data_IF_365496944888
#
_entry.id   IF_365496944888
#
_cell.length_a   1.000
_cell.length_b   1.000
_cell.length_c   1.000
_cell.angle_alpha   90.00
_cell.angle_beta   90.00
_cell.angle_gamma   90.00
#
_symmetry.space_group_name_H-M   'P 1'
#
loop_
_entity.id
_entity.type
_entity.pdbx_description
1 polymer ?
#
# COMPACT_ATOMS: atom_id res chain seq x y z
N UNK A 1 5.18 24.58 -7.73
CA UNK A 1 4.34 23.38 -7.26
C UNK A 1 5.73 22.58 -8.17
N UNK A 2 6.42 22.11 -7.09
CA UNK A 2 7.86 21.00 -7.34
C UNK A 2 7.17 19.74 -7.77
N UNK A 3 7.85 19.31 -9.11
CA UNK A 3 7.18 17.72 -9.73
C UNK A 3 7.49 17.14 -8.25
N UNK A 4 6.92 16.04 -7.83
CA UNK A 4 7.38 14.58 -6.78
C UNK A 4 8.19 13.91 -7.88
N UNK A 5 9.54 14.08 -7.19
CA UNK A 5 10.79 12.89 -8.02
C UNK A 5 9.95 11.79 -8.16
N UNK A 6 9.69 10.98 -9.95
CA UNK A 6 8.96 9.66 -8.82
C UNK A 6 10.32 8.76 -8.68
N UNK A 7 9.78 7.74 -7.93
CA UNK A 7 10.82 6.76 -7.47
C UNK A 7 11.65 6.15 -8.37
N UNK A 8 13.01 6.17 -8.72
CA UNK A 8 14.07 5.29 -9.95
C UNK A 8 13.41 3.84 -10.13
N UNK A 9 13.83 3.46 -10.83
CA UNK A 9 13.22 2.10 -11.26
C UNK A 9 14.44 1.09 -10.21
N UNK A 10 15.02 1.08 -9.75
CA UNK A 10 16.43 0.69 -8.96
C UNK A 10 15.28 0.75 -7.30
N UNK A 11 15.10 2.02 -7.01
CA UNK A 11 14.17 2.45 -5.55
C UNK A 11 12.96 1.59 -5.50
N UNK A 12 12.54 1.51 -6.45
CA UNK A 12 11.11 0.58 -6.79
C UNK A 12 11.31 -0.74 -6.62
N UNK A 13 12.53 -0.89 -7.52
CA UNK A 13 12.65 -2.73 -7.13
C UNK A 13 12.99 -2.95 -5.98
N UNK A 14 14.04 -2.48 -5.02
CA UNK A 14 14.41 -2.05 -3.62
C UNK A 14 13.18 -2.76 -2.87
N UNK A 15 12.35 -1.61 -3.07
CA UNK A 15 10.83 -1.44 -2.32
C UNK A 15 9.76 -2.85 -2.10
N UNK A 16 10.28 -3.24 -3.42
CA UNK A 16 9.42 -4.33 -4.47
C UNK A 16 9.66 -5.91 -3.94
N UNK A 17 10.65 -5.53 -3.03
CA UNK A 17 11.25 -6.62 -2.04
C UNK A 17 11.02 -6.96 -0.72
N UNK A 18 10.24 -5.80 -0.46
CA UNK A 18 10.11 -5.57 1.66
C UNK A 18 8.66 -5.41 1.71
N UNK A 19 8.62 -6.49 2.55
CA UNK A 19 6.72 -6.79 3.08
C UNK A 19 5.99 -5.31 2.93
N UNK A 20 5.01 -5.22 3.37
CA UNK A 20 4.36 -4.17 3.38
C UNK A 20 2.77 -3.84 4.00
N UNK A 21 2.09 -2.92 4.10
CA UNK A 21 0.59 -2.92 4.90
C UNK A 21 0.38 -1.40 4.49
N UNK A 22 -1.41 -1.64 4.33
CA UNK A 22 -1.37 -0.18 4.16
C UNK A 22 -1.95 0.23 4.88
N UNK A 23 -1.55 1.67 5.46
CA UNK A 23 -1.98 2.68 6.77
C UNK A 23 -3.36 3.53 6.22
N UNK A 24 -4.30 3.22 6.78
CA UNK A 24 -5.82 3.73 6.29
C UNK A 24 -5.40 5.44 6.83
N UNK A 25 -6.01 6.00 5.66
CA UNK A 25 -6.06 7.57 5.87
C UNK A 25 -7.19 7.89 6.02
N UNK A 26 -8.40 9.34 6.50
CA UNK A 26 -9.40 9.65 6.40
C UNK A 26 -9.28 11.69 6.38
N UNK A 27 -9.37 11.68 4.80
CA UNK A 27 -10.14 10.98 3.36
C UNK A 27 -9.04 9.85 3.40
N UNK A 28 -10.35 8.58 2.61
CA UNK A 28 -9.00 8.01 1.71
C UNK A 28 -7.85 8.33 1.16
N UNK A 29 -7.99 9.44 0.08
CA UNK A 29 -6.32 10.03 -0.61
C UNK A 29 -5.28 9.85 0.53
N UNK A 30 -5.61 10.21 1.66
CA UNK A 30 -4.48 10.70 2.62
C UNK A 30 -4.03 9.22 3.23
N UNK A 31 -4.46 8.07 2.37
CA UNK A 31 -3.96 6.43 3.21
C UNK A 31 -2.12 6.72 2.32
N UNK A 32 -1.61 6.26 3.49
CA UNK A 32 -0.17 5.66 2.70
C UNK A 32 0.24 4.06 3.06
N UNK A 33 1.47 3.49 2.33
CA UNK A 33 1.73 2.20 2.46
C UNK A 33 3.47 2.07 2.85
N UNK A 34 3.49 1.54 4.21
CA UNK A 34 4.96 1.10 4.62
C UNK A 34 5.42 0.11 4.11
N UNK A 35 6.63 0.12 3.60
CA UNK A 35 7.30 -1.00 3.57
C UNK A 35 8.66 -0.97 4.17
N UNK A 36 8.86 -2.39 4.65
CA UNK A 36 9.98 -2.55 5.43
C UNK A 36 10.64 -3.94 5.53
N UNK A 37 11.65 -4.53 5.76
CA UNK A 37 12.76 -5.95 5.54
C UNK A 37 13.17 -6.17 7.18
N UNK A 38 12.51 -7.71 7.63
CA UNK A 38 12.90 -7.86 9.25
C UNK A 38 14.17 -7.41 9.15
N UNK A 39 14.19 -7.03 10.12
CA UNK A 39 16.12 -7.33 10.59
C UNK A 39 17.17 -5.94 9.78
N UNK A 40 16.67 -5.20 9.00
CA UNK A 40 17.11 -4.55 7.95
C UNK A 40 16.94 -2.75 7.74
N UNK A 41 17.28 -2.33 7.40
CA UNK A 41 17.11 -1.00 7.31
C UNK A 41 16.30 -0.38 6.47
N UNK A 42 15.04 -0.15 5.90
CA UNK A 42 14.33 0.47 5.00
C UNK A 42 15.20 1.20 4.07
N UNK A 43 15.36 0.80 2.76
CA UNK A 43 15.40 1.84 1.68
C UNK A 43 15.04 3.30 2.18
N UNK A 44 15.88 3.83 2.28
CA UNK A 44 15.43 5.74 2.24
C UNK A 44 14.22 6.05 1.04
N UNK A 45 13.43 6.71 2.31
CA UNK A 45 11.91 6.51 0.53
C UNK A 45 11.66 8.55 0.96
N UNK A 46 11.06 8.90 -0.33
CA UNK A 46 10.99 10.36 -0.27
C UNK A 46 9.74 10.83 0.70
N UNK A 47 8.98 9.81 1.60
CA UNK A 47 7.80 9.75 2.24
C UNK A 47 8.22 10.11 3.55
N UNK A 48 9.52 9.33 4.26
CA UNK A 48 10.72 9.25 5.00
C UNK A 48 10.00 7.81 5.75
N UNK A 49 11.40 7.44 6.82
CA UNK A 49 10.57 6.54 7.48
C UNK A 49 10.45 6.69 8.63
N UNK A 50 9.54 6.19 9.12
CA UNK A 50 8.50 5.74 10.46
C UNK A 50 8.89 4.79 11.48
N UNK A 51 8.64 4.89 12.51
CA UNK A 51 8.77 3.28 13.43
C UNK A 51 6.85 2.75 13.55
N UNK A 52 6.40 1.53 13.55
CA UNK A 52 5.65 1.25 13.24
C UNK A 52 5.42 -0.38 13.85
N UNK A 53 4.26 -0.48 14.68
CA UNK A 53 3.85 -1.64 15.53
C UNK A 53 3.48 -2.05 14.65
N UNK A 54 3.69 -3.94 14.50
CA UNK A 54 2.93 -4.92 13.40
C UNK A 54 2.69 -5.89 14.33
N UNK A 55 1.38 -6.27 13.76
CA UNK A 55 1.21 -7.71 14.35
C UNK A 55 2.07 -8.93 13.62
N UNK A 56 2.51 -9.48 14.40
CA UNK A 56 3.22 -11.02 13.71
C UNK A 56 2.82 -12.34 14.28
N UNK A 57 2.88 -13.25 13.70
CA UNK A 57 2.53 -14.61 14.01
C UNK A 57 3.26 -14.86 14.94
N UNK A 58 2.95 -15.16 16.39
CA UNK A 58 3.36 -16.07 17.61
C UNK A 58 3.14 -17.24 18.19
N UNK A 59 3.81 -18.48 16.82
CA UNK A 59 3.26 -20.23 17.28
C UNK A 59 1.36 -19.76 16.93
N UNK A 60 0.44 -20.30 17.85
CA UNK A 60 -0.61 -20.38 17.65
C UNK A 60 -1.55 -18.61 18.22
N UNK A 61 -0.65 -18.16 18.30
CA UNK A 61 -1.05 -16.61 19.15
C UNK A 61 -0.40 -15.51 17.68
N UNK A 62 -0.63 -14.31 18.61
CA UNK A 62 -0.20 -12.90 17.67
C UNK A 62 0.30 -11.68 18.67
N UNK A 63 1.71 -11.71 18.28
CA UNK A 63 2.52 -10.71 19.06
C UNK A 63 2.41 -9.54 18.57
N UNK A 64 2.94 -8.32 18.58
CA UNK A 64 3.44 -7.44 18.25
C UNK A 64 5.21 -6.78 18.02
N UNK A 65 5.26 -6.15 17.07
CA UNK A 65 7.13 -5.92 17.34
C UNK A 65 6.99 -4.56 16.25
N UNK A 66 7.93 -3.72 16.60
CA UNK A 66 8.17 -2.43 16.07
C UNK A 66 8.99 -2.62 14.81
N UNK A 67 8.92 -2.51 13.93
CA UNK A 67 9.53 -2.10 12.62
C UNK A 67 9.77 -0.86 12.32
N UNK A 68 11.34 -0.20 11.36
CA UNK A 68 11.52 0.83 10.83
C UNK A 68 10.94 0.64 9.21
N UNK A 69 10.03 1.32 8.89
CA UNK A 69 8.97 1.47 7.45
C UNK A 69 9.56 2.60 6.35
N UNK A 70 9.95 2.27 5.33
CA UNK A 70 9.40 3.35 4.14
C UNK A 70 8.05 3.50 4.04
N UNK A 71 7.96 4.96 4.42
CA UNK A 71 6.00 4.91 4.50
C UNK A 71 6.34 5.55 2.67
N UNK A 72 5.28 5.54 2.16
CA UNK A 72 4.36 6.30 0.30
C UNK A 72 3.08 6.46 0.36
N UNK A 73 3.37 7.28 0.19
CA UNK A 73 1.30 8.28 -0.17
C UNK A 73 1.28 6.64 -1.10
N UNK A 74 -0.37 6.23 -1.28
CA UNK A 74 -0.90 5.60 -2.42
C UNK A 74 -0.19 5.55 -3.51
N UNK A 75 -0.55 7.22 -3.97
CA UNK A 75 -0.02 7.50 -5.68
C UNK A 75 1.64 6.78 -5.86
N UNK A 76 2.77 6.82 -5.39
CA UNK A 76 4.44 6.72 -4.81
C UNK A 76 3.51 4.96 -4.72
N UNK A 77 3.30 4.21 -4.28
CA UNK A 77 3.00 3.02 -4.09
C UNK A 77 2.28 1.88 -4.77
N UNK A 78 1.68 2.59 -5.41
CA UNK A 78 1.30 1.57 -6.81
C UNK A 78 1.86 1.21 -7.34
N UNK A 79 2.91 1.76 -7.90
CA UNK A 79 3.93 1.15 -9.14
C UNK A 79 4.81 -0.04 -8.38
N UNK A 80 4.96 0.69 -7.12
CA UNK A 80 5.74 -0.43 -6.50
C UNK A 80 5.02 -1.65 -6.15
N UNK A 81 4.09 -1.49 -5.54
CA UNK A 81 2.83 -2.70 -5.33
C UNK A 81 2.47 -3.88 -7.03
N UNK A 82 2.23 -3.12 -8.10
CA UNK A 82 1.91 -4.01 -9.37
C UNK A 82 3.30 -4.36 -9.18
N UNK A 83 4.79 -3.97 -9.27
CA UNK A 83 5.87 -4.83 -9.17
C UNK A 83 6.18 -5.81 -8.72
N UNK A 84 5.58 -5.61 -7.41
CA UNK A 84 5.69 -6.68 -6.00
C UNK A 84 4.78 -7.82 -6.33
N UNK A 85 3.77 -7.99 -6.96
CA UNK A 85 2.69 -8.54 -7.41
C UNK A 85 3.33 -9.12 -8.54
N UNK A 86 3.78 -8.70 -9.48
CA UNK A 86 4.29 -9.19 -10.58
C UNK A 86 5.48 -10.50 -10.66
N UNK A 87 6.44 -9.86 -9.66
CA UNK A 87 7.47 -10.53 -9.22
C UNK A 87 7.22 -11.48 -7.96
N UNK A 88 6.24 -11.80 -7.51
CA UNK A 88 5.92 -12.06 -6.08
C UNK A 88 7.19 -12.33 -5.14
N UNK A 89 8.14 -11.15 -5.25
CA UNK A 89 9.23 -11.06 -4.45
C UNK A 89 9.01 -11.43 -2.41
N UNK A 90 7.68 -10.83 -2.32
CA UNK A 90 7.14 -11.13 -0.72
C UNK A 90 6.17 -10.88 -0.63
N UNK A 91 5.28 -11.76 -0.19
CA UNK A 91 3.67 -12.44 0.30
C UNK A 91 2.68 -11.28 0.07
N UNK A 92 3.35 -10.29 1.59
CA UNK A 92 2.37 -9.05 1.95
C UNK A 92 2.46 -7.98 1.00
N UNK A 93 3.91 -7.89 0.19
CA UNK A 93 3.47 -6.99 -1.25
C UNK A 93 2.77 -7.47 -2.12
N UNK A 94 2.61 -8.72 -2.41
CA UNK A 94 2.23 -9.70 -3.33
C UNK A 94 0.64 -9.16 -3.48
N UNK A 95 -0.13 -9.34 -2.07
CA UNK A 95 -1.68 -9.35 -1.19
C UNK A 95 -1.65 -7.78 -1.84
N UNK A 96 -0.87 -6.97 -1.48
CA UNK A 96 -1.55 -5.29 -1.69
C UNK A 96 -0.97 -4.90 -2.96
N UNK A 97 -0.21 -5.57 -4.06
CA UNK A 97 -0.29 -5.52 -5.47
C UNK A 97 -1.36 -6.08 -6.04
N UNK A 98 -1.98 -7.10 -5.33
CA UNK A 98 -3.66 -7.52 -6.02
C UNK A 98 -4.69 -6.70 -5.88
N UNK A 99 -4.73 -6.30 -4.57
CA UNK A 99 -5.66 -5.48 -3.94
C UNK A 99 -5.43 -3.66 -5.08
N UNK A 100 -4.45 -3.55 -4.79
CA UNK A 100 -4.03 -2.10 -6.21
C UNK A 100 -4.51 -2.95 -7.80
N UNK A 101 -4.01 -3.75 -7.94
CA UNK A 101 -4.38 -4.12 -9.46
C UNK A 101 -5.98 -4.16 -9.51
N UNK A 102 -6.90 -5.07 -8.65
CA UNK A 102 -8.48 -5.30 -8.25
C UNK A 102 -8.90 -3.58 -8.54
N UNK A 103 -8.53 -2.77 -7.14
CA UNK A 103 -8.92 -1.27 -8.05
C UNK A 103 -8.88 -0.89 -8.68
N UNK A 104 -7.92 -0.46 -9.39
CA UNK A 104 -7.53 -0.22 -10.29
C UNK A 104 -8.87 -0.60 -11.66
N UNK A 105 -9.13 -1.66 -11.86
CA UNK A 105 -9.80 -2.66 -12.30
C UNK A 105 -11.37 -2.14 -12.73
N UNK A 106 -11.44 -1.94 -11.13
CA UNK A 106 -13.01 -1.47 -10.43
C UNK A 106 -13.33 -0.26 -11.05
N UNK A 107 -12.14 0.71 -10.91
CA UNK A 107 -12.27 2.49 -11.32
C UNK A 107 -12.14 2.11 -12.97
N UNK A 108 -11.52 1.05 -13.52
CA UNK A 108 -11.71 1.30 -15.24
C UNK A 108 -12.97 0.66 -15.80
N UNK A 109 -13.93 -0.11 -14.86
CA UNK A 109 -15.22 -0.37 -15.05
C UNK A 109 -16.37 0.51 -14.67
N UNK A 110 -15.84 1.72 -14.09
CA UNK A 110 -16.73 2.39 -13.49
C UNK A 110 -17.54 2.09 -12.49
N UNK A 111 -16.81 1.41 -11.37
CA UNK A 111 -17.87 0.74 -10.26
C UNK A 111 -16.86 2.00 -9.06
N UNK A 112 -17.31 2.90 -9.63
CA UNK A 112 -16.92 3.67 -8.29
C UNK A 112 -18.09 4.95 -8.01
N UNK A 113 -18.54 5.42 -7.40
CA UNK A 113 -19.57 5.80 -7.08
C UNK A 113 -19.30 7.20 -5.80
N UNK A 114 -19.94 8.10 -5.39
CA UNK A 114 -19.43 9.27 -5.00
C UNK A 114 -20.18 8.98 -3.67
N UNK A 115 -19.34 9.65 -2.61
CA UNK A 115 -19.85 9.34 -1.08
C UNK A 115 -18.87 10.26 -0.10
N UNK A 116 -19.14 9.90 1.22
CA UNK A 116 -18.62 10.69 1.91
C UNK A 116 -17.66 9.47 2.91
N UNK A 117 -16.95 9.92 3.45
CA UNK A 117 -15.81 8.79 4.21
C UNK A 117 -16.51 9.38 5.87
N UNK A 118 -16.13 8.75 6.87
CA UNK A 118 -16.60 9.26 8.41
C UNK A 118 -16.70 9.93 9.01
N UNK A 119 -15.45 10.89 8.59
CA UNK A 119 -15.38 12.32 9.18
C UNK A 119 -15.83 13.38 8.25
N UNK A 120 -16.98 13.13 6.72
CA UNK A 120 -17.43 14.03 6.30
C UNK A 120 -16.80 14.55 5.14
N UNK A 121 -15.47 13.95 4.91
CA UNK A 121 -14.78 14.59 3.53
C UNK A 121 -15.23 13.46 2.29
N UNK A 122 -15.51 14.35 0.92
CA UNK A 122 -15.63 13.77 0.05
C UNK A 122 -14.83 12.34 -0.55
N UNK A 123 -15.27 11.62 -0.83
CA UNK A 123 -14.83 9.81 -0.93
C UNK A 123 -15.21 9.32 -2.13
N UNK A 124 -14.86 8.60 -2.78
CA UNK A 124 -15.40 7.81 -3.76
C UNK A 124 -14.94 6.35 -3.27
N UNK A 125 -16.22 4.96 -3.13
CA UNK A 125 -16.90 4.13 -2.56
C UNK A 125 -17.03 3.19 -3.90
N UNK A 126 -16.17 1.96 -3.90
CA UNK A 126 -16.42 0.78 -4.44
C UNK A 126 -17.81 0.52 -4.46
N UNK A 127 -18.46 0.54 -5.63
CA UNK A 127 -19.54 -0.57 -5.82
C UNK A 127 -20.61 -0.16 -6.71
N UNK A 128 -21.95 -1.04 -6.89
CA UNK A 128 -22.48 -2.53 -6.25
C UNK A 128 -21.18 -3.47 -6.70
N UNK A 129 -20.72 -4.30 -5.89
CA UNK A 129 -19.79 -5.51 -6.61
C UNK A 129 -20.83 -6.21 -7.34
N UNK A 130 -20.35 -6.73 -8.39
CA UNK A 130 -21.10 -8.08 -8.31
C UNK A 130 -19.78 -9.78 -8.88
N UNK A 131 -20.39 -10.62 -9.13
CA UNK A 131 -19.54 -11.66 -9.35
C UNK A 131 -18.31 -11.47 -9.79
N UNK A 132 -19.03 -10.55 -11.42
CA UNK A 132 -17.89 -10.82 -12.42
C UNK A 132 -16.60 -9.51 -11.86
N UNK A 133 -16.72 -8.91 -10.41
CA UNK A 133 -15.92 -8.28 -9.79
C UNK A 133 -14.47 -8.75 -9.09
N UNK A 134 -15.05 -10.46 -8.97
CA UNK A 134 -14.11 -11.07 -7.69
C UNK A 134 -12.94 -12.20 -8.75
#
# INVERSE_FOLDING_TARGET
MTPPSAATPSEISRLAHCSAVFLPGDPARTGRVAFWLPGSEPPASPGGVEDLTIAVADGDGVATTTVRAAVLPVRDAVPVLTRARAARADEAAAFWGAAAVLALQLAARGRLLPGLSATDHDAWRVGPLTADDL
#
